data_IF_802763123114
#
_entry.id   IF_802763123114
#
_cell.length_a   1.000
_cell.length_b   1.000
_cell.length_c   1.000
_cell.angle_alpha   90.00
_cell.angle_beta   90.00
_cell.angle_gamma   90.00
#
_symmetry.space_group_name_H-M   'P 1'
#
loop_
_entity.id
_entity.type
_entity.pdbx_description
1 polymer ?
#
# COMPACT_ATOMS: atom_id res chain seq x y z
N UNK A 1 55.43 49.29 -34.19
CA UNK A 1 57.09 49.37 -33.72
C UNK A 1 57.15 48.97 -32.14
N UNK A 2 57.90 47.98 -32.00
CA UNK A 2 58.25 47.19 -30.65
C UNK A 2 57.56 46.79 -29.86
N UNK A 3 58.01 45.05 -29.75
CA UNK A 3 59.11 44.68 -29.09
C UNK A 3 58.92 44.57 -27.46
N UNK A 4 58.96 43.83 -27.07
CA UNK A 4 59.42 42.04 -26.29
C UNK A 4 59.37 42.11 -25.25
N UNK A 5 59.19 40.85 -24.52
CA UNK A 5 60.07 39.53 -24.39
C UNK A 5 59.02 39.46 -22.80
N UNK A 6 58.47 38.02 -22.23
CA UNK A 6 59.27 36.87 -21.88
C UNK A 6 59.56 37.22 -20.36
N UNK A 7 58.90 36.31 -19.62
CA UNK A 7 59.45 35.49 -19.01
C UNK A 7 58.66 34.27 -17.98
N UNK A 8 59.11 32.39 -18.25
CA UNK A 8 58.71 32.16 -17.95
C UNK A 8 58.82 31.89 -16.25
N UNK A 9 58.25 30.95 -15.61
CA UNK A 9 58.31 30.47 -14.36
C UNK A 9 58.09 28.69 -13.92
N UNK A 10 58.74 28.07 -14.83
CA UNK A 10 57.85 27.05 -14.48
C UNK A 10 58.15 26.19 -12.70
N UNK A 11 57.08 25.86 -11.78
CA UNK A 11 56.79 25.42 -10.38
C UNK A 11 56.20 24.58 -10.77
N UNK A 12 56.74 23.33 -10.86
CA UNK A 12 56.01 21.77 -10.58
C UNK A 12 55.81 21.70 -9.06
N UNK A 13 54.66 21.26 -8.63
CA UNK A 13 54.60 20.70 -7.57
C UNK A 13 53.69 19.49 -7.28
N UNK A 14 53.56 18.83 -7.60
CA UNK A 14 53.26 17.13 -7.02
C UNK A 14 51.76 16.91 -6.74
N UNK A 15 51.30 16.36 -7.04
CA UNK A 15 49.69 15.27 -7.12
C UNK A 15 49.80 14.64 -6.29
N UNK A 16 49.41 15.10 -4.57
CA UNK A 16 48.48 13.69 -4.17
C UNK A 16 47.38 13.92 -4.72
N UNK A 17 46.70 12.76 -4.84
CA UNK A 17 45.93 12.57 -5.40
C UNK A 17 44.62 11.92 -4.02
N UNK A 18 43.77 12.41 -3.90
CA UNK A 18 42.80 11.49 -2.72
C UNK A 18 41.37 11.75 -3.57
N UNK A 19 41.50 10.56 -5.02
CA UNK A 19 40.23 10.23 -5.30
C UNK A 19 39.08 9.72 -3.92
N UNK A 20 38.35 10.32 -3.54
CA UNK A 20 37.45 10.15 -2.98
C UNK A 20 35.76 10.03 -3.52
N UNK A 21 35.93 9.40 -4.38
CA UNK A 21 34.36 8.79 -4.92
C UNK A 21 33.35 9.00 -3.92
N UNK A 22 33.03 9.65 -3.74
CA UNK A 22 31.77 10.72 -3.46
C UNK A 22 30.52 9.44 -3.59
N UNK A 23 30.02 8.54 -3.16
CA UNK A 23 28.93 7.97 -3.07
C UNK A 23 28.13 9.08 -2.66
N UNK A 24 27.46 9.92 -3.33
CA UNK A 24 26.53 10.51 -2.98
C UNK A 24 25.02 9.29 -1.73
N UNK A 25 25.27 8.96 -0.74
CA UNK A 25 24.93 8.16 0.38
C UNK A 25 23.76 9.02 0.00
N UNK A 26 22.26 8.94 -0.13
CA UNK A 26 20.99 10.36 0.72
C UNK A 26 21.03 9.55 1.72
N UNK A 27 21.72 10.73 3.17
CA UNK A 27 21.47 10.02 4.20
C UNK A 27 20.33 9.96 4.11
N UNK A 28 19.02 9.24 4.65
CA UNK A 28 18.15 9.65 5.15
C UNK A 28 18.58 9.78 6.51
N UNK A 29 17.58 10.77 7.36
CA UNK A 29 17.97 11.67 8.46
C UNK A 29 17.92 10.52 9.73
N UNK A 30 18.93 10.08 10.11
CA UNK A 30 18.84 8.61 11.16
C UNK A 30 17.88 8.20 12.00
N UNK A 31 17.37 9.31 12.32
CA UNK A 31 15.77 9.43 12.61
C UNK A 31 14.53 9.57 12.37
N UNK A 32 14.41 8.91 11.04
CA UNK A 32 13.08 9.14 10.57
C UNK A 32 12.43 7.93 10.04
N UNK A 33 11.42 7.83 10.25
CA UNK A 33 10.86 5.78 9.97
C UNK A 33 10.17 6.61 8.84
N UNK A 34 10.68 5.78 7.69
CA UNK A 34 9.75 6.02 6.61
C UNK A 34 8.62 5.28 6.00
N UNK A 35 7.38 4.93 5.85
CA UNK A 35 6.35 4.35 6.20
C UNK A 35 5.27 4.15 4.46
N UNK A 36 5.75 3.52 3.56
CA UNK A 36 4.89 3.12 2.32
C UNK A 36 3.63 2.92 2.88
N UNK A 37 2.68 3.72 1.67
CA UNK A 37 1.22 3.18 1.84
C UNK A 37 0.47 3.90 0.72
N UNK A 38 -0.71 3.34 -0.06
CA UNK A 38 -0.99 3.92 -1.51
C UNK A 38 -1.82 5.20 -0.93
N UNK A 39 -2.20 5.71 -0.08
CA UNK A 39 -3.17 6.86 0.57
C UNK A 39 -4.45 6.80 -0.60
N UNK A 40 -4.84 5.69 -0.85
CA UNK A 40 -6.04 5.85 -1.76
C UNK A 40 -7.25 4.35 -1.36
N UNK A 41 -6.66 3.86 0.28
CA UNK A 41 -7.79 2.29 0.42
C UNK A 41 -8.33 3.40 1.94
N UNK A 42 -9.16 4.05 2.06
CA UNK A 42 -10.42 4.01 3.06
C UNK A 42 -11.07 2.31 3.39
N UNK A 43 -10.92 2.99 4.84
CA UNK A 43 -10.52 3.39 6.27
C UNK A 43 -9.42 3.43 6.67
N UNK A 44 -8.26 2.34 5.65
CA UNK A 44 -7.03 2.16 6.15
C UNK A 44 -5.98 3.27 6.07
N UNK A 45 -5.83 3.95 4.67
CA UNK A 45 -5.30 4.74 4.46
C UNK A 45 -5.44 5.82 3.65
N UNK A 46 -5.74 6.99 3.11
CA UNK A 46 -6.40 8.02 2.59
C UNK A 46 -5.72 9.19 2.47
N UNK A 47 -5.97 10.08 1.45
CA UNK A 47 -5.57 11.20 1.05
C UNK A 47 -6.60 12.14 1.76
N UNK A 48 -6.21 13.15 2.48
CA UNK A 48 -7.62 14.36 2.59
C UNK A 48 -6.87 15.71 2.29
N UNK A 49 -7.34 16.83 1.86
CA UNK A 49 -7.16 18.12 2.24
C UNK A 49 -7.15 19.08 3.73
N UNK A 50 -7.63 18.47 4.57
CA UNK A 50 -8.10 19.04 5.26
C UNK A 50 -6.88 18.28 6.98
N UNK A 51 -5.96 18.79 7.79
CA UNK A 51 -5.38 18.39 8.83
C UNK A 51 -6.19 18.15 9.43
N UNK A 52 -6.04 16.86 10.21
CA UNK A 52 -6.51 16.64 11.53
C UNK A 52 -5.99 16.11 12.54
N UNK A 53 -6.46 15.59 13.48
CA UNK A 53 -5.89 15.39 15.12
C UNK A 53 -5.09 14.22 14.70
N UNK A 54 -5.22 12.98 13.70
CA UNK A 54 -4.73 11.79 13.46
C UNK A 54 -4.08 11.95 11.91
N UNK A 55 -3.94 13.13 11.55
CA UNK A 55 -3.19 13.19 9.62
C UNK A 55 -1.98 13.51 10.03
N UNK A 56 -1.15 13.03 8.92
CA UNK A 56 0.78 13.16 8.93
C UNK A 56 0.67 13.64 7.38
N UNK A 57 1.27 14.67 7.52
CA UNK A 57 1.73 16.02 6.21
C UNK A 57 2.15 15.31 5.16
N UNK A 58 1.89 15.05 3.76
CA UNK A 58 2.38 14.64 2.54
C UNK A 58 2.74 15.82 1.79
N UNK A 59 3.79 16.38 2.42
CA UNK A 59 4.53 17.84 1.60
C UNK A 59 3.33 18.73 1.53
N UNK A 60 3.43 19.17 -0.17
CA UNK A 60 2.77 19.66 -0.35
C UNK A 60 1.41 19.06 -1.10
N UNK A 61 0.90 17.74 -0.64
CA UNK A 61 0.20 16.91 -1.40
C UNK A 61 -1.24 16.71 -0.38
N UNK A 62 -1.62 17.39 0.92
CA UNK A 62 -2.36 17.50 1.93
C UNK A 62 -1.92 16.66 2.67
N UNK A 63 -2.67 15.81 3.21
CA UNK A 63 -2.12 14.57 4.20
C UNK A 63 -2.91 13.39 4.02
N UNK A 64 -2.32 12.71 4.72
CA UNK A 64 -2.49 10.85 4.87
C UNK A 64 -3.08 10.87 6.13
N UNK A 65 -4.26 9.86 6.32
CA UNK A 65 -5.26 9.80 6.73
C UNK A 65 -5.72 8.62 6.89
N UNK A 66 -5.98 7.52 8.51
CA UNK A 66 -6.45 6.09 8.30
C UNK A 66 -5.70 5.70 9.64
N UNK A 67 -6.47 4.39 9.25
CA UNK A 67 -6.30 2.92 10.79
C UNK A 67 -4.56 3.07 10.37
N UNK A 68 -3.95 3.09 9.02
CA UNK A 68 -2.42 2.71 8.86
C UNK A 68 -1.88 3.57 9.18
N UNK A 69 -2.47 4.78 8.96
CA UNK A 69 -1.47 6.18 9.50
C UNK A 69 -1.36 6.18 10.59
N UNK A 70 -2.30 5.73 11.94
CA UNK A 70 -2.27 6.17 13.31
C UNK A 70 -1.58 5.03 13.84
N UNK A 71 -1.51 3.71 13.26
CA UNK A 71 -0.62 2.38 13.71
C UNK A 71 0.69 2.92 13.19
N UNK A 72 1.05 3.60 12.13
CA UNK A 72 2.46 4.06 11.93
C UNK A 72 3.03 5.17 13.02
N UNK A 73 2.22 6.04 13.18
CA UNK A 73 2.15 7.40 13.81
C UNK A 73 2.64 6.30 15.70
N UNK A 74 1.73 5.49 16.02
CA UNK A 74 1.62 5.33 17.20
C UNK A 74 3.23 4.24 17.45
N UNK A 75 3.77 3.48 16.35
CA UNK A 75 5.35 3.13 16.05
C UNK A 75 6.36 3.79 16.18
N UNK A 76 6.19 5.16 15.43
CA UNK A 76 7.12 6.22 15.42
C UNK A 76 7.43 6.57 16.66
N UNK A 77 6.25 7.12 17.24
CA UNK A 77 6.61 7.15 18.42
C UNK A 77 7.02 6.34 19.87
N UNK A 78 6.99 5.09 19.73
CA UNK A 78 7.88 4.41 20.41
C UNK A 78 8.45 3.92 20.57
N UNK A 79 9.08 3.97 18.43
CA UNK A 79 10.45 4.54 18.57
C UNK A 79 11.49 5.39 18.75
N UNK A 80 10.54 6.66 18.91
CA UNK A 80 11.18 7.75 19.00
C UNK A 80 11.20 8.40 18.06
N UNK A 81 11.30 7.80 16.66
CA UNK A 81 11.50 8.74 15.38
C UNK A 81 10.53 9.33 14.27
N UNK A 82 11.17 10.32 14.09
CA UNK A 82 9.89 11.25 13.10
C UNK A 82 9.36 10.43 12.04
N UNK A 83 7.97 10.53 11.80
CA UNK A 83 7.22 9.78 10.29
C UNK A 83 6.93 10.14 9.49
N UNK A 84 7.83 10.17 8.60
CA UNK A 84 7.70 10.44 7.13
C UNK A 84 6.94 9.22 6.36
N UNK A 85 5.71 9.40 5.28
CA UNK A 85 5.09 8.63 4.62
C UNK A 85 5.08 9.18 3.22
N UNK A 86 4.96 7.69 2.41
CA UNK A 86 5.12 7.95 0.89
C UNK A 86 4.58 7.35 0.56
N UNK A 87 3.44 8.02 -0.24
CA UNK A 87 2.61 7.48 -1.02
C UNK A 87 3.26 6.65 -2.30
N UNK A 88 2.93 5.47 -2.49
CA UNK A 88 3.57 4.33 -3.37
C UNK A 88 2.08 4.07 -4.12
N UNK A 89 2.20 3.51 -5.78
CA UNK A 89 1.36 2.62 -5.83
C UNK A 89 1.68 1.20 -5.49
N UNK A 90 0.11 0.57 -5.54
CA UNK A 90 0.62 -1.18 -4.20
C UNK A 90 1.65 -1.72 -5.05
N UNK A 91 1.79 -2.05 -6.72
CA UNK A 91 2.75 -2.39 -7.35
C UNK A 91 4.39 -2.30 -6.72
N UNK A 92 4.83 -1.07 -6.41
CA UNK A 92 5.82 -0.15 -6.02
C UNK A 92 5.90 -0.15 -4.37
N UNK A 93 5.36 -1.12 -3.84
CA UNK A 93 5.05 -1.00 -2.17
C UNK A 93 6.61 -1.73 -1.86
N UNK A 94 6.84 -3.43 -2.49
CA UNK A 94 6.99 -4.18 -1.96
C UNK A 94 8.91 -4.13 -2.70
N UNK A 95 8.84 -3.66 -4.23
CA UNK A 95 10.14 -2.93 -4.82
C UNK A 95 11.10 -1.75 -3.71
N UNK A 96 9.71 -0.15 -3.10
CA UNK A 96 10.41 0.70 -2.57
C UNK A 96 11.18 -0.12 -1.32
N UNK A 97 10.38 -1.02 -0.39
CA UNK A 97 10.64 -1.56 0.54
C UNK A 97 12.17 -2.46 0.45
N UNK A 98 11.89 -3.26 -0.48
CA UNK A 98 13.42 -3.91 -0.81
C UNK A 98 14.78 -2.97 -1.12
N UNK A 99 14.56 -2.03 -1.95
CA UNK A 99 15.09 -1.13 -2.42
C UNK A 99 16.40 -0.15 -1.21
N UNK A 100 15.57 0.20 -0.23
CA UNK A 100 15.33 0.72 1.26
C UNK A 100 14.86 2.17 1.07
N UNK A 101 13.86 2.02 -0.31
CA UNK A 101 13.25 3.63 -0.24
C UNK A 101 12.64 3.96 1.08
N UNK A 102 11.86 3.13 1.63
CA UNK A 102 11.19 3.19 2.96
C UNK A 102 11.42 1.68 3.90
N UNK A 103 11.00 1.94 4.81
CA UNK A 103 11.52 1.39 6.08
C UNK A 103 10.70 0.03 6.49
N UNK A 104 9.13 0.21 5.88
CA UNK A 104 7.61 -0.45 6.25
C UNK A 104 6.63 -0.30 5.48
N UNK A 105 6.43 -1.61 4.92
CA UNK A 105 4.89 -1.20 4.06
C UNK A 105 3.91 -1.22 5.11
N UNK A 106 2.88 -0.29 5.79
CA UNK A 106 1.24 -0.19 6.43
C UNK A 106 0.62 0.05 5.89
N UNK A 107 -0.18 -0.25 4.82
CA UNK A 107 -0.97 -0.66 3.71
C UNK A 107 -2.39 -1.79 3.97
N UNK A 108 -2.66 -1.79 4.78
CA UNK A 108 -3.55 -2.75 4.57
C UNK A 108 -3.06 -4.57 3.85
N UNK A 109 -1.97 -4.85 4.20
CA UNK A 109 -1.22 -5.57 3.23
C UNK A 109 -1.03 -7.00 3.80
N UNK A 110 -2.15 -8.21 3.66
CA UNK A 110 -1.89 -9.47 3.92
C UNK A 110 -0.47 -10.64 3.84
N UNK A 111 -0.18 -10.79 4.63
CA UNK A 111 1.11 -11.75 4.74
C UNK A 111 0.75 -13.05 3.96
N UNK A 112 1.46 -13.28 2.55
CA UNK A 112 1.24 -14.32 1.74
C UNK A 112 2.48 -15.19 1.28
N UNK A 113 2.23 -16.17 1.07
CA UNK A 113 3.82 -16.86 0.63
C UNK A 113 4.51 -16.37 -0.37
N UNK A 114 3.96 -15.58 -1.52
CA UNK A 114 4.19 -14.86 -2.50
C UNK A 114 5.29 -13.60 -2.14
N UNK A 115 4.65 -12.80 -0.93
CA UNK A 115 4.91 -12.10 -0.56
C UNK A 115 6.14 -12.40 1.05
N UNK A 116 6.22 -13.17 1.46
CA UNK A 116 6.67 -13.61 2.20
C UNK A 116 8.26 -14.37 1.45
N UNK A 117 8.43 -14.24 0.26
CA UNK A 117 9.49 -14.74 -0.72
C UNK A 117 10.30 -13.54 -0.76
N UNK A 118 9.80 -12.14 -0.54
CA UNK A 118 10.47 -10.77 -0.38
C UNK A 118 10.35 -9.77 0.23
N UNK A 119 9.74 -10.11 1.31
CA UNK A 119 9.50 -9.63 2.75
C UNK A 119 9.16 -9.97 3.96
N UNK A 120 10.01 -9.84 5.25
CA UNK A 120 9.14 -10.35 6.55
C UNK A 120 8.09 -9.67 6.71
N UNK A 121 7.33 -10.44 7.46
CA UNK A 121 6.21 -9.56 8.12
C UNK A 121 5.70 -10.39 9.46
N UNK A 122 5.32 -8.76 10.63
CA UNK A 122 5.09 -8.75 11.75
C UNK A 122 3.66 -10.08 11.92
N UNK A 123 3.37 -10.05 13.41
CA UNK A 123 2.12 -10.54 13.56
C UNK A 123 0.57 -9.49 12.72
N UNK A 124 -0.27 -9.96 12.75
CA UNK A 124 -1.40 -9.00 11.90
C UNK A 124 -1.57 -8.13 13.18
N UNK A 125 -1.73 -7.35 12.52
CA UNK A 125 -2.58 -5.87 13.51
C UNK A 125 -4.08 -5.57 13.54
N UNK A 126 -4.38 -6.04 11.97
CA UNK A 126 -5.88 -6.09 12.06
C UNK A 126 -6.48 -7.47 11.08
N UNK A 127 -7.79 -8.38 11.79
CA UNK A 127 -8.62 -9.12 10.92
C UNK A 127 -9.53 -8.88 10.81
N UNK A 128 -10.20 -9.33 9.26
CA UNK A 128 -11.59 -8.86 8.91
C UNK A 128 -12.23 -10.16 9.39
N UNK A 129 -13.42 -9.67 9.25
CA UNK A 129 -14.64 -10.78 9.32
C UNK A 129 -14.71 -11.38 8.12
N UNK A 130 -13.96 -11.32 6.94
CA UNK A 130 -13.99 -12.45 5.46
C UNK A 130 -14.35 -11.35 4.65
N UNK A 131 -13.72 -11.73 3.30
CA UNK A 131 -14.27 -10.50 1.91
C UNK A 131 -15.80 -11.29 1.67
N UNK A 132 -16.30 -9.91 1.15
CA UNK A 132 -17.64 -9.98 0.76
C UNK A 132 -17.83 -9.00 -0.89
N UNK A 133 -18.88 -8.22 -1.60
CA UNK A 133 -18.88 -8.32 -2.82
C UNK A 133 -19.52 -6.60 -2.78
N UNK A 134 -19.27 -6.05 -3.07
CA UNK A 134 -19.46 -4.59 -3.42
C UNK A 134 -20.43 -4.87 -5.01
N UNK A 135 -21.98 -4.57 -5.35
CA UNK A 135 -22.73 -4.51 -5.88
C UNK A 135 -24.05 -3.16 -6.49
N UNK A 136 -24.47 -3.18 -7.63
CA UNK A 136 -25.37 -2.12 -7.27
C UNK A 136 -26.35 -2.39 -6.55
N UNK A 137 -27.18 -1.04 -5.92
CA UNK A 137 -28.16 -2.05 -4.93
C UNK A 137 -29.72 -2.34 -5.47
N UNK A 138 -29.88 -1.89 -6.99
CA UNK A 138 -31.17 -2.27 -7.56
C UNK A 138 -30.83 -3.45 -8.53
N UNK A 139 -29.69 -3.84 -8.37
CA UNK A 139 -29.22 -5.21 -9.12
C UNK A 139 -29.70 -6.62 -8.82
N UNK A 140 -29.78 -8.19 -9.40
CA UNK A 140 -30.21 -8.85 -8.84
C UNK A 140 -29.11 -9.32 -7.92
N UNK A 141 -28.05 -9.33 -7.65
CA UNK A 141 -26.69 -9.47 -6.98
C UNK A 141 -26.59 -9.19 -5.55
N UNK A 142 -27.59 -7.79 -5.98
CA UNK A 142 -28.14 -7.66 -4.81
C UNK A 142 -28.45 -8.57 -3.18
N UNK A 143 -29.19 -9.58 -4.03
CA UNK A 143 -29.71 -10.73 -3.12
C UNK A 143 -29.49 -11.66 -3.34
N UNK A 144 -27.89 -11.78 -3.64
CA UNK A 144 -27.10 -13.24 -3.44
C UNK A 144 -26.61 -13.71 -2.44
N UNK A 145 -26.83 -14.90 -1.98
CA UNK A 145 -25.96 -15.32 -0.68
C UNK A 145 -24.76 -16.42 -0.93
N UNK A 146 -24.28 -16.78 -1.88
CA UNK A 146 -23.59 -17.11 -2.42
C UNK A 146 -22.81 -16.74 -3.72
N UNK A 147 -21.32 -17.39 -3.54
CA UNK A 147 -20.36 -16.79 -4.57
C UNK A 147 -20.41 -17.58 -5.68
N UNK A 148 -20.98 -18.61 -5.84
CA UNK A 148 -21.52 -19.41 -7.29
C UNK A 148 -22.80 -18.76 -7.93
N UNK A 149 -23.29 -17.34 -7.31
CA UNK A 149 -24.49 -17.38 -7.83
C UNK A 149 -23.95 -15.95 -9.06
N UNK A 150 -22.81 -15.51 -8.44
CA UNK A 150 -22.00 -14.97 -9.78
C UNK A 150 -21.55 -15.29 -10.78
N UNK A 151 -21.67 -16.57 -11.21
CA UNK A 151 -21.15 -17.48 -12.37
C UNK A 151 -21.80 -16.83 -13.56
N UNK A 152 -20.92 -16.54 -14.68
CA UNK A 152 -20.93 -15.69 -15.87
C UNK A 152 -21.49 -14.07 -15.52
N UNK A 153 -21.00 -13.55 -14.24
CA UNK A 153 -20.96 -12.00 -14.02
C UNK A 153 -19.38 -12.04 -14.19
N UNK A 154 -19.55 -10.58 -14.02
CA UNK A 154 -18.32 -9.84 -14.30
C UNK A 154 -17.88 -9.01 -13.33
N UNK A 155 -16.55 -9.79 -12.78
CA UNK A 155 -16.07 -9.48 -11.12
C UNK A 155 -14.62 -9.10 -11.76
N UNK A 156 -14.56 -8.05 -10.35
CA UNK A 156 -13.06 -7.14 -10.27
C UNK A 156 -12.78 -7.06 -9.23
N UNK A 157 -11.65 -7.17 -9.16
CA UNK A 157 -10.82 -7.32 -8.13
C UNK A 157 -9.55 -6.10 -8.56
N UNK A 158 -8.65 -5.21 -7.01
CA UNK A 158 -7.61 -4.79 -7.42
C UNK A 158 -6.59 -5.57 -7.28
N UNK A 159 -5.69 -5.07 -8.64
CA UNK A 159 -4.21 -5.98 -9.32
C UNK A 159 -3.50 -6.17 -8.04
N UNK A 160 -3.09 -7.34 -8.11
CA UNK A 160 -1.81 -7.84 -7.33
C UNK A 160 -2.71 -8.15 -5.63
N UNK A 161 -3.41 -8.26 -5.51
CA UNK A 161 -3.98 -8.62 -3.89
C UNK A 161 -5.11 -9.74 -3.86
N UNK A 162 -5.33 -10.33 -2.83
CA UNK A 162 -5.82 -11.17 -2.14
C UNK A 162 -7.65 -11.04 -3.02
N UNK A 163 -8.21 -10.15 -2.99
CA UNK A 163 -9.00 -9.83 -3.69
C UNK A 163 -9.72 -10.23 -5.08
N UNK A 164 -8.46 -9.83 -5.99
CA UNK A 164 -7.99 -10.55 -7.18
C UNK A 164 -8.27 -11.50 -7.55
N UNK A 165 -7.33 -12.81 -6.23
CA UNK A 165 -7.05 -14.25 -6.76
C UNK A 165 -8.43 -14.57 -6.26
N UNK A 166 -9.15 -14.26 -5.31
CA UNK A 166 -10.35 -15.07 -4.81
C UNK A 166 -11.38 -15.23 -5.48
N UNK A 167 -11.25 -14.36 -7.13
CA UNK A 167 -12.96 -13.90 -8.20
C UNK A 167 -12.76 -15.86 -8.67
N UNK A 168 -11.38 -16.32 -8.80
CA UNK A 168 -11.02 -17.72 -9.55
C UNK A 168 -12.12 -18.82 -8.49
N UNK A 169 -12.23 -18.37 -7.86
CA UNK A 169 -13.31 -19.52 -6.62
C UNK A 169 -14.71 -19.71 -6.84
N UNK A 170 -15.38 -18.54 -8.07
CA UNK A 170 -16.51 -18.51 -8.45
C UNK A 170 -16.46 -19.36 -10.39
N UNK A 171 -16.75 -20.57 -9.96
CA UNK A 171 -16.96 -21.55 -11.09
C UNK A 171 -17.52 -20.47 -12.09
N UNK A 172 -17.41 -20.56 -13.40
CA UNK A 172 -17.42 -19.80 -14.62
C UNK A 172 -17.55 -18.14 -14.70
N UNK A 173 -17.31 -17.40 -13.64
CA UNK A 173 -17.20 -16.03 -13.71
C UNK A 173 -16.08 -15.35 -14.75
N UNK A 174 -17.07 -14.31 -15.09
CA UNK A 174 -16.35 -13.56 -15.90
C UNK A 174 -15.02 -12.57 -14.68
N UNK A 175 -13.83 -13.09 -14.81
CA UNK A 175 -12.67 -12.67 -14.12
C UNK A 175 -11.96 -11.17 -15.02
N UNK A 176 -13.10 -10.07 -14.90
CA UNK A 176 -12.09 -8.98 -15.35
C UNK A 176 -10.72 -8.36 -14.88
N UNK A 177 -9.91 -7.95 -16.19
CA UNK A 177 -9.46 -7.41 -15.99
C UNK A 177 -8.75 -6.50 -14.97
N UNK A 178 -7.87 -6.61 -13.55
CA UNK A 178 -7.81 -6.22 -12.46
C UNK A 178 -7.72 -4.69 -12.49
N UNK A 179 -7.95 -3.79 -11.74
CA UNK A 179 -7.53 -2.14 -11.56
C UNK A 179 -6.75 -2.30 -10.65
N UNK A 180 -5.78 -0.89 -10.82
CA UNK A 180 -4.69 -0.51 -9.59
C UNK A 180 -5.54 -0.05 -8.44
N UNK A 181 -6.98 0.79 -8.62
CA UNK A 181 -7.08 1.43 -7.17
C UNK A 181 -9.08 1.07 -7.56
N UNK A 182 -9.46 1.46 -6.43
CA UNK A 182 -11.10 1.25 -5.85
C UNK A 182 -11.65 1.83 -6.96
N UNK A 183 -11.24 3.15 -6.65
CA UNK A 183 -11.81 4.53 -7.73
C UNK A 183 -12.52 3.86 -8.92
N UNK A 184 -11.43 3.35 -9.73
CA UNK A 184 -11.73 2.94 -11.00
C UNK A 184 -12.79 1.83 -11.01
N UNK A 185 -12.61 0.69 -10.02
CA UNK A 185 -13.70 -0.43 -9.92
C UNK A 185 -15.37 0.05 -9.56
N UNK A 186 -15.02 1.18 -8.46
CA UNK A 186 -16.21 1.93 -8.18
C UNK A 186 -16.74 2.55 -9.30
N UNK A 187 -16.20 3.39 -10.09
CA UNK A 187 -16.76 3.86 -11.44
C UNK A 187 -17.22 3.01 -12.68
N UNK A 188 -16.22 1.96 -12.71
CA UNK A 188 -16.69 0.80 -14.02
C UNK A 188 -18.26 0.05 -13.14
N UNK A 189 -18.15 -0.22 -11.87
CA UNK A 189 -19.80 -1.01 -11.75
C UNK A 189 -20.84 0.23 -11.32
N UNK A 190 -20.66 1.66 -11.39
CA UNK A 190 -21.34 2.04 -11.54
C UNK A 190 -22.19 2.28 -13.20
N UNK A 191 -21.14 2.00 -13.92
CA UNK A 191 -21.66 2.14 -15.71
C UNK A 191 -21.92 1.07 -15.95
N UNK A 192 -22.17 -0.50 -14.79
CA UNK A 192 -22.26 -1.53 -15.52
C UNK A 192 -21.32 -2.28 -16.37
N UNK A 193 -20.00 -2.17 -16.13
CA UNK A 193 -19.35 -2.43 -16.89
C UNK A 193 -19.02 -3.87 -15.88
N UNK A 194 -19.01 -4.23 -14.82
CA UNK A 194 -18.85 -5.18 -14.42
C UNK A 194 -20.24 -5.13 -13.01
N UNK A 195 -20.21 -6.14 -12.71
CA UNK A 195 -22.02 -6.65 -11.94
C UNK A 195 -21.32 -6.66 -10.06
N UNK A 196 -19.72 -6.90 -10.08
CA UNK A 196 -19.00 -6.74 -8.72
C UNK A 196 -18.47 -6.58 -8.25
N UNK A 197 -17.77 -6.27 -7.23
CA UNK A 197 -15.75 -6.04 -6.92
C UNK A 197 -15.87 -6.49 -5.49
N UNK A 198 -14.65 -7.46 -5.30
CA UNK A 198 -14.40 -8.01 -4.07
C UNK A 198 -13.75 -7.13 -3.18
N UNK A 199 -14.07 -6.92 -2.01
CA UNK A 199 -13.57 -5.99 -1.06
C UNK A 199 -13.68 -6.84 0.35
N UNK A 200 -13.48 -6.14 1.84
CA UNK A 200 -13.14 -6.36 3.13
C UNK A 200 -14.60 -5.50 2.86
N UNK A 201 -15.20 -5.94 4.44
CA UNK A 201 -16.40 -4.85 5.54
C UNK A 201 -15.92 -3.23 5.04
N UNK A 202 -14.73 -3.21 5.99
CA UNK A 202 -14.21 -2.03 6.88
C UNK A 202 -14.60 -1.18 5.15
N UNK A 203 -13.83 -1.32 4.12
CA UNK A 203 -13.79 -0.56 2.70
C UNK A 203 -14.82 -0.61 2.11
N UNK A 204 -15.74 -1.26 2.30
CA UNK A 204 -16.97 -1.45 1.85
C UNK A 204 -17.81 -0.54 2.34
N UNK A 205 -17.74 -0.84 3.82
CA UNK A 205 -18.57 0.89 4.04
C UNK A 205 -18.67 2.02 3.78
N UNK A 206 -17.46 2.56 4.07
CA UNK A 206 -16.92 3.23 3.16
C UNK A 206 -17.05 4.05 1.84
N UNK A 207 -17.09 2.79 0.99
CA UNK A 207 -17.50 2.57 -0.25
C UNK A 207 -18.77 3.37 -0.31
N UNK A 208 -19.73 2.68 0.31
CA UNK A 208 -21.47 2.63 0.07
C UNK A 208 -21.81 3.94 0.75
N UNK A 209 -21.43 4.65 1.73
CA UNK A 209 -21.77 5.67 2.79
C UNK A 209 -20.98 6.96 1.73
N UNK A 210 -20.62 6.88 0.43
CA UNK A 210 -20.11 7.81 -0.78
C UNK A 210 -21.26 8.08 -1.67
N UNK A 211 -21.46 6.62 -2.02
CA UNK A 211 -22.18 6.09 -3.31
C UNK A 211 -23.36 4.84 -2.83
N UNK A 212 -24.66 5.96 -2.25
CA UNK A 212 -25.84 5.05 -2.00
C UNK A 212 -26.52 4.56 -2.78
N UNK A 213 -26.34 4.36 -4.26
CA UNK A 213 -26.51 3.58 -5.40
C UNK A 213 -26.14 1.78 -5.24
N UNK A 214 -24.91 1.75 -4.12
CA UNK A 214 -24.12 0.38 -3.82
C UNK A 214 -24.63 -0.25 -2.86
N UNK A 215 -24.50 -1.16 -2.90
CA UNK A 215 -24.74 -2.18 -2.12
C UNK A 215 -23.64 -3.50 -1.44
N UNK A 216 -23.84 -3.72 -0.07
CA UNK A 216 -23.23 -4.94 0.44
C UNK A 216 -23.77 -6.08 0.05
N UNK A 217 -23.21 -7.16 -0.12
CA UNK A 217 -23.38 -8.76 -0.28
C UNK A 217 -22.36 -9.31 0.25
N UNK A 218 -23.10 -9.68 1.58
CA UNK A 218 -22.33 -10.89 2.31
C UNK A 218 -22.81 -12.34 2.19
N UNK A 219 -22.15 -13.44 2.47
CA UNK A 219 -22.48 -14.68 2.06
C UNK A 219 -22.89 -15.69 3.38
N UNK A 220 -24.14 -16.44 3.57
CA UNK A 220 -24.00 -17.55 4.14
C UNK A 220 -22.89 -18.17 4.52
N UNK A 221 -23.04 -18.99 5.51
CA UNK A 221 -22.10 -19.73 5.95
C UNK A 221 -21.31 -20.58 5.03
N UNK A 222 -20.07 -20.78 5.43
CA UNK A 222 -19.49 -21.82 4.10
C UNK A 222 -19.89 -21.48 2.67
N UNK A 223 -20.45 -20.07 2.12
CA UNK A 223 -20.93 -19.56 0.83
C UNK A 223 -20.14 -18.50 0.31
N UNK A 224 -19.25 -18.21 1.23
CA UNK A 224 -17.97 -16.68 1.17
C UNK A 224 -17.20 -17.21 0.60
N UNK A 225 -15.74 -16.64 0.16
CA UNK A 225 -14.43 -16.75 -0.39
C UNK A 225 -14.06 -17.66 0.64
N UNK A 226 -12.96 -18.57 0.30
CA UNK A 226 -12.08 -18.57 1.21
C UNK A 226 -10.87 -17.85 0.99
N UNK A 227 -10.27 -16.82 2.03
CA UNK A 227 -9.11 -16.45 1.81
C UNK A 227 -8.33 -15.75 3.32
N UNK A 228 -6.87 -15.86 3.64
CA UNK A 228 -6.53 -15.05 4.50
C UNK A 228 -7.34 -13.30 4.39
N UNK A 229 -7.77 -12.87 5.55
CA UNK A 229 -8.17 -11.62 5.28
C UNK A 229 -7.43 -10.63 6.59
N UNK A 230 -6.06 -11.20 6.88
CA UNK A 230 -5.50 -10.39 8.32
C UNK A 230 -4.68 -9.86 7.54
N UNK A 231 -3.91 -8.32 8.04
CA UNK A 231 -3.23 -7.44 7.66
C UNK A 231 -2.24 -7.73 8.42
N UNK A 232 -1.09 -7.33 8.04
CA UNK A 232 0.54 -7.15 8.51
C UNK A 232 1.18 -6.40 8.30
N UNK A 233 2.92 -5.39 8.77
CA UNK A 233 3.21 -4.75 8.42
C UNK A 233 4.54 -5.70 7.89
N UNK A 234 4.59 -5.18 6.27
CA UNK A 234 6.02 -5.80 5.52
C UNK A 234 7.35 -4.84 6.48
N UNK A 235 8.64 -5.81 6.38
CA UNK A 235 9.69 -5.14 6.62
C UNK A 235 10.08 -5.85 5.77
N UNK A 236 11.75 -5.23 5.49
CA UNK A 236 13.00 -5.82 4.71
C UNK A 236 13.35 -7.39 4.99
N UNK A 237 13.04 -8.04 3.89
CA UNK A 237 13.64 -9.23 4.17
C UNK A 237 15.54 -9.52 4.73
N UNK A 238 15.13 -10.70 5.56
CA UNK A 238 16.52 -10.64 6.94
C UNK A 238 16.64 -9.75 7.93
N UNK A 239 15.33 -8.84 8.19
CA UNK A 239 14.88 -8.16 9.34
C UNK A 239 14.63 -8.86 10.37
N UNK A 240 13.94 -10.09 10.27
CA UNK A 240 13.07 -10.70 11.56
C UNK A 240 13.71 -10.94 12.48
N UNK A 241 15.42 -11.04 12.79
CA UNK A 241 16.16 -11.03 14.27
C UNK A 241 16.53 -9.80 14.08
N UNK A 242 16.20 -8.47 13.66
CA UNK A 242 17.14 -7.35 13.70
C UNK A 242 16.83 -6.73 15.54
N UNK A 243 17.85 -6.03 15.33
CA UNK A 243 16.68 -5.28 17.30
C UNK A 243 15.78 -4.42 17.04
N UNK A 244 16.11 -3.52 15.78
CA UNK A 244 14.69 -3.10 14.88
C UNK A 244 13.51 -3.48 15.17
N UNK A 245 13.34 -4.99 13.89
CA UNK A 245 12.02 -5.97 14.63
C UNK A 245 11.79 -6.21 15.36
N UNK A 246 12.57 -6.38 16.68
CA UNK A 246 12.56 -6.96 18.40
C UNK A 246 11.55 -5.94 18.84
N UNK A 247 11.74 -4.47 18.54
CA UNK A 247 10.50 -3.54 19.29
C UNK A 247 9.43 -3.56 18.56
N UNK A 248 9.31 -3.53 17.11
CA UNK A 248 7.78 -3.97 16.74
C UNK A 248 7.04 -5.24 17.08
N UNK A 249 8.00 -6.11 17.25
CA UNK A 249 7.34 -7.19 17.86
C UNK A 249 6.22 -7.68 19.28
N UNK A 250 7.16 -6.32 20.03
CA UNK A 250 6.74 -6.58 21.45
C UNK A 250 5.62 -5.52 22.05
N UNK A 251 5.29 -4.18 20.56
CA UNK A 251 4.20 -3.57 20.31
C UNK A 251 2.77 -4.02 20.02
#
# INVERSE_FOLDING_TARGET
>A
MKKLLAAAAVAALALTGCASGGNTETTSDDNTFVVGMECAYAPFNWKTSEETDTSVPLGSSGYADGYDVRVAQYIADELGMDLEIKTISWDGLLPALDSGEIDAVIAGMTANEEREQGADFTTPYYDSEGMIMIVRKDSEEATYTDIQQFSGKNVVGQKGTNYDDVIDQIQGVNHVTPKQQYGEMIVALQQGDVDGITAEMAVAEGVIAANPDLTVVQFDEGKGFEADTTVSIALKEGTRDSDSSKKFRKL
#
